data_IF_455229368516
#
_entry.id   IF_455229368516
#
_cell.length_a   1.000
_cell.length_b   1.000
_cell.length_c   1.000
_cell.angle_alpha   90.00
_cell.angle_beta   90.00
_cell.angle_gamma   90.00
#
_symmetry.space_group_name_H-M   'P 1'
#
loop_
_entity.id
_entity.type
_entity.pdbx_description
1 polymer ?
#
# COMPACT_ATOMS: atom_id res chain seq x y z
N UNK A 1 -12.24 12.85 -37.66
CA UNK A 1 -11.16 12.48 -36.77
C UNK A 1 -11.08 11.26 -36.68
N UNK A 2 -10.14 10.63 -36.89
CA UNK A 2 -9.86 9.01 -36.86
C UNK A 2 -9.04 8.33 -35.71
N UNK A 3 -10.85 8.06 -34.85
CA UNK A 3 -10.53 7.35 -33.67
C UNK A 3 -9.13 5.97 -33.72
N UNK A 4 -8.38 6.12 -33.35
CA UNK A 4 -7.08 4.71 -33.47
C UNK A 4 -7.55 4.32 -32.19
N UNK A 5 -8.30 3.28 -32.40
CA UNK A 5 -8.63 1.94 -31.46
C UNK A 5 -7.59 1.24 -31.36
N UNK A 6 -6.90 1.24 -30.68
CA UNK A 6 -5.23 0.34 -30.05
C UNK A 6 -5.98 -0.98 -29.61
N UNK A 7 -4.96 -1.80 -30.17
CA UNK A 7 -5.62 -2.93 -30.19
C UNK A 7 -5.02 -3.63 -28.85
N UNK A 8 -5.49 -4.56 -28.26
CA UNK A 8 -4.59 -5.47 -26.86
C UNK A 8 -3.46 -5.79 -27.16
N UNK A 9 -2.67 -6.31 -28.32
CA UNK A 9 -1.40 -6.08 -28.29
C UNK A 9 -0.95 -4.76 -28.40
N UNK A 10 -1.15 -3.78 -28.96
CA UNK A 10 -0.79 -2.46 -28.75
C UNK A 10 -0.81 -1.90 -27.35
N UNK A 11 -2.20 -1.97 -26.32
CA UNK A 11 -1.74 -1.55 -24.99
C UNK A 11 -0.74 -2.49 -24.21
N UNK A 12 -1.07 -3.91 -24.51
CA UNK A 12 0.17 -4.41 -24.07
C UNK A 12 1.97 -4.25 -24.52
N UNK A 13 1.94 -3.49 -25.43
CA UNK A 13 2.99 -3.30 -25.74
C UNK A 13 3.43 -1.52 -25.41
N UNK A 14 2.64 -1.41 -24.90
CA UNK A 14 2.51 0.24 -24.30
C UNK A 14 2.99 0.00 -22.97
N UNK A 15 1.91 -0.92 -22.34
CA UNK A 15 2.26 -0.97 -20.73
C UNK A 15 3.42 -2.01 -20.82
N UNK A 16 4.38 -2.65 -21.16
CA UNK A 16 6.06 -3.28 -21.18
C UNK A 16 6.92 -1.76 -21.47
N UNK A 17 6.46 -1.20 -22.22
CA UNK A 17 7.06 0.51 -22.43
C UNK A 17 7.06 1.13 -20.80
N UNK A 18 6.06 1.05 -20.15
CA UNK A 18 5.81 1.67 -18.93
C UNK A 18 6.11 0.63 -17.89
N UNK A 19 6.00 -0.69 -17.81
CA UNK A 19 6.77 -1.61 -17.39
C UNK A 19 7.54 -2.59 -17.54
N UNK A 20 8.80 -2.85 -17.84
CA UNK A 20 9.48 -3.37 -19.10
C UNK A 20 9.86 -4.85 -18.25
N UNK A 21 8.89 -5.30 -16.80
CA UNK A 21 8.89 -6.13 -16.46
C UNK A 21 7.37 -6.49 -16.14
N UNK A 22 6.42 -6.28 -17.21
CA UNK A 22 4.89 -6.32 -17.12
C UNK A 22 4.65 -7.28 -17.94
N UNK A 23 4.41 -8.83 -17.35
CA UNK A 23 4.05 -9.80 -18.20
C UNK A 23 2.68 -10.22 -17.99
N UNK A 24 1.70 -9.95 -18.84
CA UNK A 24 0.38 -10.11 -18.96
C UNK A 24 0.39 -11.57 -18.40
N UNK A 25 0.53 -12.89 -19.15
CA UNK A 25 0.76 -14.11 -18.51
C UNK A 25 0.89 -14.49 -17.20
N UNK A 26 1.37 -13.42 -16.31
CA UNK A 26 1.62 -13.27 -15.03
C UNK A 26 0.22 -12.89 -14.07
N UNK A 27 -0.36 -12.16 -14.91
CA UNK A 27 -1.80 -11.63 -13.96
C UNK A 27 -2.68 -12.67 -13.27
N UNK A 28 -2.56 -12.52 -12.55
CA UNK A 28 -3.31 -13.19 -11.35
C UNK A 28 -4.83 -13.53 -11.71
N UNK A 29 -5.16 -14.78 -11.86
CA UNK A 29 -6.64 -14.93 -12.40
C UNK A 29 -7.28 -15.10 -10.93
N UNK A 30 -8.62 -13.93 -11.21
CA UNK A 30 -9.65 -14.01 -10.06
C UNK A 30 -10.66 -15.17 -10.34
N UNK A 31 -10.52 -16.13 -9.47
CA UNK A 31 -11.24 -17.08 -9.32
C UNK A 31 -12.54 -17.21 -8.09
N UNK A 32 -14.06 -16.94 -8.87
CA UNK A 32 -14.84 -16.71 -7.78
C UNK A 32 -15.38 -17.48 -6.75
N UNK A 33 -15.05 -18.90 -6.95
CA UNK A 33 -15.56 -20.38 -7.37
C UNK A 33 -14.62 -20.73 -5.44
N UNK A 34 -13.60 -19.77 -5.51
CA UNK A 34 -12.14 -19.77 -4.48
C UNK A 34 -12.87 -19.30 -2.94
N UNK A 35 -12.06 -19.54 -1.93
CA UNK A 35 -12.63 -19.41 -0.85
C UNK A 35 -11.91 -17.47 -0.56
N UNK A 36 -13.07 -16.87 0.49
CA UNK A 36 -12.64 -15.67 0.32
C UNK A 36 -11.12 -14.86 1.19
N UNK A 37 -10.83 -16.05 1.74
CA UNK A 37 -9.62 -16.41 2.41
C UNK A 37 -9.21 -17.50 2.20
N UNK A 38 -7.56 -17.84 1.36
CA UNK A 38 -6.63 -19.40 1.49
C UNK A 38 -6.49 -19.66 2.70
N UNK A 39 -6.35 -19.19 3.69
CA UNK A 39 -6.67 -19.90 5.38
C UNK A 39 -7.02 -19.84 6.35
N UNK A 40 -8.40 -19.47 5.44
CA UNK A 40 -9.57 -19.17 6.86
C UNK A 40 -10.74 -19.71 5.60
N UNK A 41 -10.93 -20.96 5.80
CA UNK A 41 -11.69 -22.03 4.30
C UNK A 41 -12.88 -22.31 5.10
N UNK A 42 -12.71 -22.27 6.32
CA UNK A 42 -14.95 -22.77 7.04
C UNK A 42 -15.18 -21.17 6.79
N UNK A 43 -16.45 -21.48 6.48
CA UNK A 43 -17.26 -20.21 5.43
C UNK A 43 -17.97 -19.92 7.17
N UNK A 44 -18.79 -20.84 7.64
CA UNK A 44 -18.90 -20.03 9.04
C UNK A 44 -17.89 -19.40 9.72
N UNK A 45 -16.48 -20.06 10.34
CA UNK A 45 -15.77 -19.18 10.90
C UNK A 45 -15.35 -17.84 10.07
N UNK A 46 -14.58 -17.90 8.75
CA UNK A 46 -14.64 -17.01 8.06
C UNK A 46 -15.86 -15.64 8.15
N UNK A 47 -17.27 -16.05 8.23
CA UNK A 47 -17.91 -14.70 8.36
C UNK A 47 -18.17 -14.29 9.76
N UNK A 48 -18.02 -15.30 10.95
CA UNK A 48 -17.90 -14.76 12.36
C UNK A 48 -16.75 -13.59 12.55
N UNK A 49 -15.39 -13.99 12.21
CA UNK A 49 -14.20 -13.29 11.93
C UNK A 49 -14.51 -12.16 11.16
N UNK A 50 -15.09 -11.95 9.65
CA UNK A 50 -15.42 -10.61 9.49
C UNK A 50 -16.54 -10.25 9.75
N UNK A 51 -17.43 -10.32 10.70
CA UNK A 51 -18.39 -9.71 11.24
C UNK A 51 -17.83 -8.83 12.31
N UNK A 52 -16.88 -9.50 12.66
CA UNK A 52 -16.53 -8.80 14.11
C UNK A 52 -15.15 -7.81 13.85
N UNK A 53 -14.50 -8.02 12.62
CA UNK A 53 -13.78 -7.20 11.87
C UNK A 53 -14.49 -5.88 11.36
N UNK A 54 -15.72 -6.07 10.42
CA UNK A 54 -16.37 -5.47 10.12
C UNK A 54 -16.92 -4.52 10.81
N UNK A 55 -17.30 -4.99 12.38
CA UNK A 55 -17.69 -3.84 13.26
C UNK A 55 -16.94 -2.77 13.80
N UNK A 56 -15.13 -2.94 13.93
CA UNK A 56 -14.55 -2.23 14.15
C UNK A 56 -13.87 -1.40 12.94
N UNK A 57 -14.43 -1.49 11.94
CA UNK A 57 -13.68 -0.91 10.63
C UNK A 57 -14.72 0.01 10.62
N UNK A 58 -16.52 -0.03 10.86
CA UNK A 58 -17.48 0.46 10.73
C UNK A 58 -17.42 1.82 11.78
N UNK A 59 -16.45 1.31 13.20
CA UNK A 59 -16.40 2.91 14.34
C UNK A 59 -15.14 3.57 13.34
N UNK A 60 -14.30 3.04 12.84
CA UNK A 60 -13.32 4.25 12.59
C UNK A 60 -14.14 4.69 11.25
N UNK A 61 -14.64 4.46 10.32
CA UNK A 61 -15.37 4.94 9.02
C UNK A 61 -16.29 6.35 9.43
N UNK A 62 -16.95 5.91 10.53
CA UNK A 62 -17.95 7.12 11.27
C UNK A 62 -16.63 7.92 11.78
N UNK A 63 -15.59 7.54 12.27
CA UNK A 63 -15.22 9.11 12.98
C UNK A 63 -14.06 9.60 12.15
N UNK A 64 -13.80 9.10 10.57
CA UNK A 64 -13.38 9.83 9.31
C UNK A 64 -14.48 10.69 9.02
N UNK A 65 -15.89 10.12 8.53
CA UNK A 65 -17.02 11.15 8.42
C UNK A 65 -17.37 12.86 9.76
N UNK A 66 -16.98 12.30 11.20
CA UNK A 66 -16.53 13.66 12.07
C UNK A 66 -15.29 14.33 11.64
N UNK A 67 -14.05 14.06 10.93
CA UNK A 67 -13.00 14.63 11.01
C UNK A 67 -13.38 15.45 9.63
N UNK A 68 -13.93 14.82 8.88
CA UNK A 68 -14.45 15.61 7.77
C UNK A 68 -16.03 16.73 7.86
N UNK A 69 -16.00 17.04 9.15
CA UNK A 69 -17.41 17.71 9.26
C UNK A 69 -18.83 17.08 8.78
N UNK A 70 -18.71 15.60 8.21
CA UNK A 70 -19.74 15.14 7.41
C UNK A 70 -20.64 14.74 8.67
N UNK A 71 -20.78 14.91 9.98
CA UNK A 71 -21.44 14.09 10.75
C UNK A 71 -21.27 15.45 12.11
N UNK A 72 -22.26 15.16 13.18
CA UNK A 72 -22.20 16.06 14.51
C UNK A 72 -20.88 15.63 15.19
N UNK A 73 -19.98 16.15 15.91
CA UNK A 73 -19.16 15.31 17.02
C UNK A 73 -20.40 14.67 17.38
N UNK A 74 -19.88 13.37 17.76
CA UNK A 74 -20.28 12.46 19.34
C UNK A 74 -19.03 12.61 19.96
N UNK A 75 -20.08 12.25 21.31
CA UNK A 75 -18.97 12.31 22.80
C UNK A 75 -17.60 11.84 22.89
N UNK A 76 -17.73 10.50 21.88
CA UNK A 76 -16.61 10.14 21.99
C UNK A 76 -15.21 10.71 21.06
N UNK A 77 -14.24 10.82 21.21
CA UNK A 77 -13.20 11.32 20.67
C UNK A 77 -13.37 10.62 19.27
N UNK A 78 -12.80 11.43 17.88
CA UNK A 78 -12.70 10.41 17.20
C UNK A 78 -10.93 9.25 16.67
N UNK A 79 -9.84 10.12 18.08
CA UNK A 79 -8.88 9.77 18.30
C UNK A 79 -8.91 8.48 19.00
N UNK A 80 -9.70 8.45 20.18
CA UNK A 80 -10.36 7.30 21.12
C UNK A 80 -11.02 5.89 19.72
N UNK A 81 -11.63 6.28 19.25
CA UNK A 81 -12.25 5.55 18.37
C UNK A 81 -11.09 4.45 17.26
N UNK A 82 -9.88 5.39 16.72
CA UNK A 82 -9.03 4.97 16.15
C UNK A 82 -7.95 3.95 17.22
N UNK A 83 -7.66 4.02 18.01
CA UNK A 83 -6.85 3.45 19.20
C UNK A 83 -7.45 2.37 19.77
N UNK A 84 -8.93 2.42 19.65
CA UNK A 84 -10.11 1.66 20.42
C UNK A 84 -9.62 0.10 19.30
N UNK A 85 -9.90 0.82 17.85
CA UNK A 85 -9.63 0.20 16.46
C UNK A 85 -8.56 -0.82 16.45
N UNK A 86 -7.42 -0.14 16.80
CA UNK A 86 -5.98 -0.89 16.87
C UNK A 86 -5.87 -1.99 17.90
N UNK A 87 -6.66 -1.74 18.63
CA UNK A 87 -6.67 -2.80 19.80
C UNK A 87 -7.46 -3.88 19.72
N UNK A 88 -8.78 -3.89 19.09
CA UNK A 88 -9.63 -4.34 18.37
C UNK A 88 -8.99 -5.51 17.48
N UNK A 89 -8.56 -4.85 16.82
CA UNK A 89 -7.89 -5.42 15.48
C UNK A 89 -6.61 -6.32 16.10
N UNK A 90 -6.34 -5.85 17.07
CA UNK A 90 -4.93 -7.02 17.88
C UNK A 90 -5.37 -8.00 18.36
N UNK A 91 -6.43 -7.54 19.30
CA UNK A 91 -7.20 -8.69 19.70
C UNK A 91 -7.30 -9.87 18.94
N UNK A 92 -8.25 -9.39 17.22
CA UNK A 92 -8.76 -10.61 16.37
C UNK A 92 -7.47 -10.85 15.85
N UNK A 93 -6.43 -10.65 15.42
CA UNK A 93 -4.85 -10.75 14.72
C UNK A 93 -4.36 -11.50 15.81
N UNK A 94 -4.37 -11.75 17.14
CA UNK A 94 -3.79 -12.69 18.28
C UNK A 94 -4.26 -13.56 17.99
N UNK A 95 -5.91 -13.86 18.24
CA UNK A 95 -7.00 -15.00 18.05
C UNK A 95 -7.27 -15.53 16.79
N UNK A 96 -6.79 -14.79 15.81
CA UNK A 96 -6.60 -15.51 14.12
C UNK A 96 -5.14 -15.19 13.30
N UNK A 97 -4.31 -16.13 13.36
CA UNK A 97 -2.83 -15.65 13.04
C UNK A 97 -2.99 -15.54 11.46
N UNK A 98 -3.83 -15.99 11.31
CA UNK A 98 -3.85 -16.74 9.54
C UNK A 98 -5.00 -15.91 8.72
N UNK A 99 -5.83 -15.07 9.51
CA UNK A 99 -6.60 -14.28 9.02
C UNK A 99 -5.58 -12.95 8.41
N UNK A 100 -5.69 -12.65 7.08
CA UNK A 100 -4.73 -11.58 6.47
C UNK A 100 -5.57 -10.04 6.44
N UNK A 101 -6.69 -9.81 6.59
CA UNK A 101 -7.35 -8.88 6.07
C UNK A 101 -7.32 -8.28 7.47
N UNK A 102 -7.30 -9.10 8.73
CA UNK A 102 -7.08 -7.91 9.83
C UNK A 102 -5.81 -7.27 9.81
N UNK A 103 -4.97 -8.18 9.47
CA UNK A 103 -3.37 -7.26 9.30
C UNK A 103 -3.60 -5.87 8.30
N UNK A 104 -4.24 -6.42 7.49
CA UNK A 104 -3.77 -4.93 6.22
C UNK A 104 -5.06 -3.92 6.82
N UNK A 105 -5.63 -4.01 7.82
CA UNK A 105 -6.76 -3.29 8.22
C UNK A 105 -6.38 -3.28 8.89
N UNK A 106 -5.30 -3.38 9.89
CA UNK A 106 -4.69 -2.35 11.19
C UNK A 106 -3.69 -1.78 10.58
N UNK A 107 -2.74 -2.39 9.77
CA UNK A 107 -1.94 -1.15 8.60
C UNK A 107 -2.84 -0.36 8.15
N UNK A 108 -3.59 -0.57 7.77
CA UNK A 108 -4.29 1.02 7.26
C UNK A 108 -4.59 1.82 8.84
N UNK A 109 -5.16 1.62 9.70
CA UNK A 109 -5.36 2.68 10.63
C UNK A 109 -4.64 2.76 11.01
N UNK A 110 -3.24 2.15 11.48
CA UNK A 110 -2.06 2.95 11.99
C UNK A 110 -1.13 3.81 10.91
N UNK A 111 -1.48 3.49 9.66
CA UNK A 111 -1.14 4.75 8.66
C UNK A 111 -1.87 6.35 8.42
N UNK A 112 -3.10 6.06 9.05
CA UNK A 112 -4.06 7.41 8.89
C UNK A 112 -3.99 7.96 10.65
N UNK A 113 -3.29 7.19 11.57
CA UNK A 113 -2.95 7.51 12.81
C UNK A 113 -1.82 8.29 12.98
N UNK A 114 -0.36 7.42 12.41
CA UNK A 114 0.59 8.18 12.61
C UNK A 114 1.30 8.40 11.44
N UNK A 115 0.95 8.42 10.09
CA UNK A 115 1.39 8.60 8.86
C UNK A 115 1.86 7.35 8.00
N UNK A 116 2.42 7.97 6.73
CA UNK A 116 3.08 7.26 6.10
C UNK A 116 5.30 7.46 6.09
N UNK A 117 5.34 8.19 6.55
CA UNK A 117 6.30 8.48 7.03
C UNK A 117 7.10 8.19 8.26
N UNK A 118 6.49 6.95 9.27
CA UNK A 118 6.16 6.86 10.66
C UNK A 118 7.17 5.55 10.90
N UNK A 119 8.72 5.42 9.54
CA UNK A 119 9.99 4.67 9.66
C UNK A 119 10.89 5.91 9.69
N UNK A 120 10.46 7.30 9.71
CA UNK A 120 11.52 8.69 9.76
C UNK A 120 11.60 9.33 10.74
N UNK A 121 12.09 10.10 11.04
CA UNK A 121 12.79 11.06 12.16
C UNK A 121 13.38 12.30 11.77
N UNK A 122 13.50 13.11 12.51
CA UNK A 122 13.92 14.49 11.95
C UNK A 122 13.50 15.59 10.90
N UNK A 123 12.57 15.13 9.81
CA UNK A 123 11.69 15.44 9.04
C UNK A 123 10.41 15.45 9.39
N UNK A 124 9.55 16.72 8.94
CA UNK A 124 8.17 16.75 8.78
C UNK A 124 7.94 15.94 7.28
N UNK A 125 6.61 14.98 7.76
CA UNK A 125 6.29 13.91 6.73
C UNK A 125 5.32 15.27 5.56
N UNK A 126 5.21 15.07 4.59
CA UNK A 126 4.30 15.37 3.69
C UNK A 126 2.80 15.49 4.24
N UNK A 127 2.27 14.34 4.51
CA UNK A 127 1.10 13.72 4.93
C UNK A 127 1.18 14.49 6.48
N UNK A 128 -0.27 14.48 6.66
CA UNK A 128 -1.19 15.34 7.55
C UNK A 128 -1.83 13.87 8.55
N UNK A 129 -0.44 12.79 9.72
CA UNK A 129 -1.27 12.10 10.68
C UNK A 129 -2.25 12.67 11.68
N UNK A 130 -2.90 11.94 12.20
CA UNK A 130 -3.85 12.14 13.33
C UNK A 130 -3.23 12.70 14.72
N UNK A 131 -2.38 11.96 15.24
CA UNK A 131 -1.47 12.28 16.11
C UNK A 131 0.02 13.32 15.91
N UNK A 132 0.20 14.05 16.19
CA UNK A 132 1.81 15.26 15.90
C UNK A 132 2.87 13.87 16.61
N UNK A 133 3.77 13.62 15.40
CA UNK A 133 5.00 13.17 15.41
C UNK A 133 5.86 13.45 16.90
N UNK A 134 5.32 13.72 18.35
CA UNK A 134 6.22 14.23 19.11
C UNK A 134 6.21 13.41 19.85
N UNK A 135 6.55 11.92 19.58
CA UNK A 135 6.71 10.87 20.27
C UNK A 135 7.58 9.75 19.88
N UNK A 136 9.06 9.61 19.69
CA UNK A 136 9.19 8.47 19.32
C UNK A 136 9.38 7.08 19.91
N UNK A 137 9.08 6.97 21.38
CA UNK A 137 8.43 5.88 21.86
C UNK A 137 7.16 4.99 21.23
N UNK A 138 6.46 6.14 20.93
CA UNK A 138 5.32 5.27 20.24
C UNK A 138 5.02 5.17 18.92
N UNK A 139 6.04 6.09 18.02
CA UNK A 139 6.18 6.06 16.51
C UNK A 139 7.35 4.53 15.73
N UNK A 140 7.76 4.23 17.16
CA UNK A 140 8.63 3.47 16.27
C UNK A 140 8.38 1.92 16.09
N UNK A 141 7.89 1.15 17.38
CA UNK A 141 7.18 0.11 17.72
C UNK A 141 5.68 -0.07 16.79
N UNK A 142 5.03 1.19 16.28
CA UNK A 142 4.18 1.42 15.43
C UNK A 142 4.26 1.40 14.12
N UNK A 143 5.67 1.69 13.43
CA UNK A 143 6.06 1.54 12.48
C UNK A 143 6.63 -0.03 12.44
N UNK A 144 7.05 -0.34 13.24
CA UNK A 144 7.51 -1.89 13.04
C UNK A 144 6.42 -2.56 13.29
N UNK A 145 5.55 -2.67 13.69
CA UNK A 145 4.25 -3.52 13.45
C UNK A 145 3.52 -3.33 12.55
N UNK A 146 3.29 -2.39 12.08
CA UNK A 146 2.65 -1.96 10.68
C UNK A 146 3.89 -2.55 9.56
N UNK A 147 4.68 -2.88 9.55
CA UNK A 147 5.56 -3.15 8.36
C UNK A 147 5.05 -4.78 8.70
N UNK A 148 5.16 -5.46 9.78
CA UNK A 148 5.29 -6.59 10.48
C UNK A 148 3.68 -7.65 9.94
N UNK A 149 2.29 -6.40 9.77
CA UNK A 149 1.20 -6.66 9.47
C UNK A 149 1.25 -6.63 7.98
N UNK A 150 1.65 -5.88 7.01
CA UNK A 150 2.19 -6.33 5.68
C UNK A 150 2.86 -6.86 5.17
N UNK A 151 4.12 -7.44 5.98
CA UNK A 151 4.61 -8.52 5.17
C UNK A 151 3.99 -10.08 5.38
N UNK A 152 3.28 -10.11 6.78
CA UNK A 152 2.70 -11.26 7.11
C UNK A 152 1.35 -11.32 6.34
N UNK A 153 0.64 -10.26 5.88
CA UNK A 153 -0.60 -10.85 4.95
C UNK A 153 -0.16 -10.91 3.49
N UNK A 154 1.07 -10.50 3.04
CA UNK A 154 1.95 -10.33 1.64
C UNK A 154 2.31 -11.63 1.32
N UNK A 155 2.81 -12.37 2.94
CA UNK A 155 3.01 -13.76 2.91
C UNK A 155 2.18 -14.50 2.83
N UNK A 156 1.29 -14.52 3.58
CA UNK A 156 -0.21 -15.58 3.63
C UNK A 156 -0.89 -15.43 2.70
N UNK A 157 -1.31 -14.35 1.63
CA UNK A 157 -2.11 -14.19 0.15
C UNK A 157 -1.05 -14.51 -0.45
N UNK A 158 -0.06 -14.51 -1.18
CA UNK A 158 0.84 -14.74 -1.94
C UNK A 158 0.65 -16.38 -2.48
N UNK A 159 0.08 -16.18 -3.49
CA UNK A 159 -0.24 -17.65 -4.01
C UNK A 159 1.02 -18.04 -4.94
N UNK A 160 1.11 -19.72 -4.53
CA UNK A 160 2.25 -20.35 -5.11
C UNK A 160 1.77 -21.47 -5.49
N UNK A 161 2.76 -21.19 -6.43
CA UNK A 161 2.58 -22.18 -8.02
C UNK A 161 2.71 -21.13 -9.40
N UNK A 162 2.98 -21.97 -10.31
CA UNK A 162 2.80 -21.68 -11.93
C UNK A 162 2.02 -21.07 -12.49
N UNK A 163 0.48 -21.00 -12.14
CA UNK A 163 -0.70 -20.42 -12.37
C UNK A 163 -1.38 -20.44 -11.13
N UNK A 164 -1.11 -18.81 -10.26
CA UNK A 164 -1.53 -18.18 -9.58
C UNK A 164 -3.14 -17.72 -9.25
N UNK A 165 -4.14 -18.57 -8.72
CA UNK A 165 -5.72 -18.16 -8.78
C UNK A 165 -5.24 -17.46 -7.11
N UNK A 166 -6.34 -16.40 -7.27
CA UNK A 166 -6.94 -16.09 -6.13
C UNK A 166 -8.42 -15.24 -6.01
N UNK A 167 -9.27 -15.39 -5.12
CA UNK A 167 -10.41 -14.83 -4.62
C UNK A 167 -10.79 -13.53 -4.74
N UNK A 168 -11.65 -12.95 -5.51
CA UNK A 168 -11.55 -11.42 -5.87
C UNK A 168 -11.06 -11.03 -4.23
N UNK A 169 -11.91 -11.31 -3.20
CA UNK A 169 -11.56 -10.96 -1.86
C UNK A 169 -9.96 -10.82 -1.36
N UNK A 170 -9.33 -11.98 -1.51
CA UNK A 170 -7.83 -12.36 -1.69
C UNK A 170 -7.35 -11.43 -2.20
N UNK A 171 -7.07 -11.28 -3.12
CA UNK A 171 -6.30 -10.19 -4.58
C UNK A 171 -6.66 -8.89 -4.11
N UNK A 172 -7.93 -8.59 -3.90
CA UNK A 172 -8.29 -6.93 -3.23
C UNK A 172 -7.10 -6.96 -2.03
N UNK A 173 -7.21 -7.80 -1.58
CA UNK A 173 -6.18 -7.57 -0.20
C UNK A 173 -5.00 -6.97 -0.38
N UNK A 174 -4.53 -8.79 -0.73
CA UNK A 174 -2.86 -8.44 -0.99
C UNK A 174 -2.22 -7.56 -2.00
N UNK A 175 -3.51 -6.68 -3.27
CA UNK A 175 -2.99 -5.81 -3.84
C UNK A 175 -3.37 -4.66 -2.99
N UNK A 176 -3.98 -3.95 -1.91
CA UNK A 176 -4.07 -3.33 -0.77
C UNK A 176 -2.61 -3.37 0.04
N UNK A 177 -2.48 -4.78 0.65
CA UNK A 177 -1.07 -4.49 1.56
C UNK A 177 0.14 -4.02 0.59
N UNK A 178 0.53 -4.56 -0.49
CA UNK A 178 1.76 -4.01 -1.19
C UNK A 178 1.44 -2.67 -1.35
N UNK A 179 0.22 -2.21 -2.22
CA UNK A 179 0.04 -0.46 -2.18
C UNK A 179 0.45 0.47 -1.29
N UNK A 180 -0.14 -0.15 0.34
CA UNK A 180 0.45 0.52 1.77
C UNK A 180 1.87 0.31 1.67
N UNK A 181 2.38 -0.99 1.99
CA UNK A 181 4.10 -0.81 2.05
C UNK A 181 4.72 0.24 0.72
N UNK A 182 4.37 0.22 -0.09
CA UNK A 182 4.97 1.17 -1.19
C UNK A 182 4.30 1.64 -0.82
N UNK A 183 3.26 3.06 -0.37
CA UNK A 183 3.62 3.94 0.33
C UNK A 183 4.24 4.51 1.77
N UNK A 184 4.84 3.82 2.23
CA UNK A 184 5.34 3.83 3.48
C UNK A 184 6.80 3.86 2.59
N UNK A 185 6.90 3.23 2.31
CA UNK A 185 8.50 2.69 1.63
C UNK A 185 8.94 4.47 0.75
N UNK A 186 7.94 4.99 -0.28
CA UNK A 186 8.02 6.00 -0.85
C UNK A 186 8.02 7.05 -0.62
N UNK A 187 7.50 7.46 0.99
CA UNK A 187 7.10 8.25 1.81
C UNK A 187 8.59 8.48 2.41
N UNK A 188 9.74 7.38 2.83
CA UNK A 188 10.50 7.02 3.63
C UNK A 188 11.71 7.36 2.87
N UNK A 189 11.54 7.35 1.41
CA UNK A 189 12.77 7.43 0.67
C UNK A 189 12.33 9.19 0.18
N UNK A 190 11.11 9.99 -0.19
CA UNK A 190 11.42 11.63 0.27
C UNK A 190 11.60 12.06 1.20
N UNK A 191 11.71 11.60 2.58
CA UNK A 191 12.43 12.55 3.29
C UNK A 191 13.58 11.76 4.08
N UNK A 192 14.38 11.43 3.73
CA UNK A 192 15.73 10.85 3.90
C UNK A 192 16.18 11.78 2.57
N UNK A 193 15.58 11.55 1.35
CA UNK A 193 16.27 13.07 0.61
C UNK A 193 15.99 14.21 1.18
N UNK A 194 15.20 14.76 1.97
CA UNK A 194 15.20 15.69 3.05
C UNK A 194 15.75 15.98 4.20
N UNK A 195 16.83 15.49 4.48
CA UNK A 195 17.93 14.83 5.59
C UNK A 195 17.55 13.86 6.75
N UNK A 196 16.03 13.84 6.63
CA UNK A 196 15.92 12.52 7.56
C UNK A 196 16.54 11.15 8.04
N UNK A 197 15.76 10.42 9.32
CA UNK A 197 16.91 9.58 9.79
C UNK A 197 15.79 8.57 9.72
N UNK A 198 16.13 7.08 8.95
CA UNK A 198 15.68 5.63 9.39
C UNK A 198 15.17 5.70 10.82
N UNK A 199 14.23 5.18 10.94
CA UNK A 199 14.10 4.88 12.48
C UNK A 199 13.35 3.59 12.70
N UNK A 200 14.29 2.30 12.40
CA UNK A 200 12.98 1.11 12.82
C UNK A 200 13.43 0.40 13.56
N UNK A 201 13.20 -1.06 13.75
CA UNK A 201 13.74 -2.43 15.08
C UNK A 201 14.78 -2.24 14.49
N UNK A 202 16.28 -2.97 14.84
CA UNK A 202 17.54 -3.11 15.14
C UNK A 202 17.55 -4.77 13.70
N UNK A 203 16.63 -5.62 14.20
CA UNK A 203 16.26 -6.99 13.12
C UNK A 203 15.19 -6.59 12.39
N UNK A 204 14.68 -5.37 11.61
CA UNK A 204 14.52 -5.16 10.33
C UNK A 204 15.29 -5.52 9.47
N UNK A 205 15.18 -5.56 8.00
CA UNK A 205 15.73 -5.44 6.88
C UNK A 205 16.01 -4.11 6.69
N UNK A 206 14.72 -3.25 6.50
CA UNK A 206 14.83 -1.75 6.21
C UNK A 206 16.06 -1.15 6.97
N UNK A 207 16.57 -1.59 8.32
CA UNK A 207 17.70 -0.68 8.99
C UNK A 207 18.96 -0.39 8.46
N UNK A 208 19.33 -1.31 7.44
CA UNK A 208 20.27 -0.94 6.70
C UNK A 208 20.05 -0.22 5.33
N UNK A 209 18.64 0.21 4.77
CA UNK A 209 18.70 0.51 3.36
C UNK A 209 18.77 2.16 3.22
N UNK A 210 19.32 2.42 2.25
CA UNK A 210 19.62 3.69 1.84
C UNK A 210 18.17 4.28 1.06
N UNK A 211 18.25 5.63 0.91
CA UNK A 211 17.14 6.00 -0.28
C UNK A 211 16.57 5.23 -1.09
N UNK A 212 17.82 4.58 -2.02
CA UNK A 212 17.48 4.03 -3.61
C UNK A 212 16.79 2.60 -3.14
N UNK A 213 16.96 2.41 -1.95
CA UNK A 213 16.32 0.61 -1.53
C UNK A 213 15.21 0.74 -1.23
N UNK A 214 14.52 2.15 -0.48
CA UNK A 214 13.29 2.40 -0.24
C UNK A 214 12.45 2.82 -1.68
N UNK A 215 12.84 3.09 -2.29
CA UNK A 215 12.59 3.80 -4.32
C UNK A 215 12.44 2.72 -4.87
N UNK A 216 13.31 1.63 -4.58
CA UNK A 216 13.05 0.60 -5.70
C UNK A 216 12.60 -0.27 -4.85
N UNK A 217 12.18 -0.36 -3.65
CA UNK A 217 11.24 -1.61 -3.07
C UNK A 217 9.89 -1.14 -3.12
N UNK A 218 9.57 0.56 -2.95
CA UNK A 218 7.89 0.96 -3.25
C UNK A 218 7.56 0.88 -5.08
N UNK A 219 8.66 1.24 -5.41
CA UNK A 219 8.21 0.66 -7.01
C UNK A 219 8.04 -0.75 -7.49
N UNK A 220 8.45 -1.79 -6.68
CA UNK A 220 8.51 -3.08 -6.94
C UNK A 220 7.42 -3.84 -6.56
N UNK A 221 6.85 -2.89 -5.14
CA UNK A 221 5.40 -3.33 -4.27
C UNK A 221 4.16 -2.37 -5.07
N UNK A 222 4.61 -1.24 -5.44
CA UNK A 222 3.29 -0.69 -6.65
C UNK A 222 3.23 -1.08 -8.08
N UNK A 223 4.20 -2.11 -8.69
CA UNK A 223 3.51 -2.93 -9.41
C UNK A 223 3.67 -4.04 -9.42
N UNK A 224 3.57 -4.52 -7.70
CA UNK A 224 2.49 -6.16 -7.14
C UNK A 224 1.45 -5.49 -6.80
N UNK A 225 1.34 -4.14 -6.27
CA UNK A 225 -0.34 -4.09 -6.12
C UNK A 225 -1.26 -3.65 -7.80
N UNK A 226 -0.44 -3.09 -8.06
CA UNK A 226 -1.00 -3.11 -9.84
C UNK A 226 -1.27 -4.59 -10.79
N UNK A 227 -0.76 -5.47 -10.27
CA UNK A 227 -0.56 -6.76 -10.89
C UNK A 227 -2.17 -7.22 -10.29
N UNK A 228 -2.41 -6.69 -9.43
CA UNK A 228 -3.39 -7.90 -8.38
C UNK A 228 -4.58 -6.58 -8.74
N UNK A 229 -4.25 -6.34 -8.99
CA UNK A 229 -5.84 -5.21 -9.56
C UNK A 229 -5.87 -3.79 -9.03
N UNK A 230 -4.73 -3.00 -7.85
CA UNK A 230 -5.16 -1.74 -7.95
C UNK A 230 -4.53 -0.69 -8.85
N UNK A 231 -5.58 0.00 -9.11
CA UNK A 231 -5.56 1.10 -10.35
C UNK A 231 -4.36 1.99 -9.71
N UNK A 232 -4.28 2.59 -8.70
CA UNK A 232 -3.84 3.84 -8.05
C UNK A 232 -2.15 3.33 -7.52
N UNK A 233 -1.96 2.20 -7.32
CA UNK A 233 -1.18 1.23 -7.46
C UNK A 233 -0.05 0.95 -8.93
N UNK A 234 -0.68 0.82 -9.80
CA UNK A 234 -0.78 0.64 -11.25
C UNK A 234 -0.35 2.32 -12.03
N UNK A 235 -0.73 3.10 -11.94
CA UNK A 235 -0.55 4.14 -11.91
C UNK A 235 0.91 5.16 -11.25
N UNK A 236 1.28 4.57 -10.37
CA UNK A 236 2.02 4.82 -9.24
C UNK A 236 3.44 4.23 -9.97
N UNK A 237 3.17 3.04 -9.73
CA UNK A 237 4.02 1.52 -9.98
C UNK A 237 4.98 2.61 -11.29
N UNK A 238 4.58 2.58 -12.39
CA UNK A 238 5.44 3.82 -13.68
C UNK A 238 6.32 5.39 -13.30
N UNK A 239 5.24 5.91 -12.15
CA UNK A 239 6.03 7.10 -11.80
C UNK A 239 6.78 6.96 -11.07
N UNK A 240 7.15 5.75 -10.11
CA UNK A 240 8.50 5.56 -9.72
C UNK A 240 9.84 4.36 -9.67
N UNK A 241 8.84 3.88 -10.67
CA UNK A 241 10.20 3.08 -11.71
C UNK A 241 11.12 4.17 -12.34
N UNK A 242 12.63 3.62 -11.50
CA UNK A 242 13.63 4.37 -11.93
C UNK A 242 13.99 4.34 -13.22
N UNK A 243 13.90 3.23 -13.87
CA UNK A 243 14.22 3.10 -15.40
C UNK A 243 13.15 3.73 -16.66
N UNK A 244 11.73 4.19 -15.77
CA UNK A 244 10.60 4.91 -16.74
C UNK A 244 10.93 6.44 -16.72
N UNK A 245 11.59 6.80 -15.27
CA UNK A 245 12.30 8.09 -15.04
C UNK A 245 13.43 8.17 -15.87
N UNK A 246 14.16 7.44 -15.98
CA UNK A 246 15.51 7.83 -16.59
C UNK A 246 15.22 7.59 -18.70
N UNK A 247 14.15 6.57 -18.91
CA UNK A 247 13.55 7.04 -20.08
C UNK A 247 13.04 8.21 -20.14
N UNK A 248 12.16 8.65 -19.62
CA UNK A 248 11.09 10.07 -19.68
C UNK A 248 12.08 11.20 -19.97
N UNK A 249 13.03 11.37 -18.64
CA UNK A 249 14.31 12.51 -19.39
C UNK A 249 15.26 12.54 -20.36
N UNK A 250 15.33 10.83 -20.63
CA UNK A 250 15.65 11.31 -22.35
C UNK A 250 14.92 11.59 -23.35
N UNK A 251 13.53 10.96 -23.63
CA UNK A 251 12.99 11.44 -24.16
C UNK A 251 12.47 12.98 -24.26
N UNK A 252 12.49 13.68 -22.80
CA UNK A 252 12.35 15.19 -22.74
C UNK A 252 13.99 15.86 -23.22
N UNK A 253 14.98 15.59 -22.85
CA UNK A 253 15.91 16.54 -23.31
C UNK A 253 15.90 16.00 -25.06
N UNK A 254 15.77 14.75 -25.85
CA UNK A 254 15.50 14.72 -27.28
C UNK A 254 14.30 15.74 -27.86
N UNK A 255 12.98 15.66 -26.86
CA UNK A 255 12.22 16.62 -27.59
C UNK A 255 12.75 17.82 -27.65
N UNK A 256 13.19 18.41 -26.48
CA UNK A 256 13.76 20.34 -26.33
C UNK A 256 14.80 20.46 -27.36
N UNK A 257 15.78 19.43 -28.01
CA UNK A 257 16.68 19.10 -28.94
C UNK A 257 15.73 19.39 -30.14
N UNK A 258 14.81 18.86 -30.51
CA UNK A 258 14.24 18.99 -31.78
C UNK A 258 13.24 19.84 -32.04
N UNK A 259 12.33 20.09 -31.10
CA UNK A 259 11.08 20.80 -30.82
C UNK A 259 11.11 22.30 -29.99
N UNK A 260 12.46 22.95 -28.89
CA UNK A 260 12.91 23.57 -29.04
C UNK A 260 12.17 23.58 -27.06
N UNK A 261 11.56 24.83 -26.53
CA UNK A 261 11.89 24.70 -25.09
C UNK A 261 9.66 24.59 -24.72
N UNK A 262 9.31 25.14 -25.77
CA UNK A 262 8.06 25.29 -26.08
C UNK A 262 7.55 23.88 -25.35
N UNK A 263 7.87 23.00 -24.78
CA UNK A 263 7.17 21.41 -24.83
C UNK A 263 7.26 21.31 -23.49
N UNK A 264 7.12 22.18 -22.17
CA UNK A 264 7.46 22.49 -21.37
C UNK A 264 6.00 22.02 -20.04
N UNK A 265 5.68 21.65 -20.48
CA UNK A 265 4.00 22.07 -19.41
C UNK A 265 3.63 20.47 -19.20
#
# INVERSE_FOLDING_TARGET
MAYLSLSTRDLNVLGKIQDPEYDPSLVVQVDESLPKDPNVTDITEYDRIAAEERTLILAVQQAELQFAGLRPKTEADPLDLYKKCLDGLSTLISANPSYASARNNRAQASRRLFGDGMLTMGVEPSDKPLISRSDPEEMLPAGSRTLSDLDTCISLLTPTGPQPRLSRQAAKTLSSAHTQRAAIYLQTSKMLAKGGVVKVEPERRETSWQMIDFEEAASRDFALGGRYGNDIAKGLAVSTNPTAKLCGQMVREAMKKEYGPAFTA
#
